data_IF_798143545622
#
_entry.id   IF_798143545622
#
_cell.length_a   1.000
_cell.length_b   1.000
_cell.length_c   1.000
_cell.angle_alpha   90.00
_cell.angle_beta   90.00
_cell.angle_gamma   90.00
#
_symmetry.space_group_name_H-M   'P 1'
#
loop_
_entity.id
_entity.type
_entity.pdbx_description
1 polymer ?
#
# COMPACT_ATOMS: atom_id res chain seq x y z
N UNK A 1 9.73 -6.72 -25.32
CA UNK A 1 9.05 -4.98 -24.92
C UNK A 1 7.31 -5.57 -25.01
N UNK A 2 6.82 -4.95 -23.93
CA UNK A 2 5.22 -5.08 -23.88
C UNK A 2 4.98 -3.15 -23.47
N UNK A 3 4.44 -2.58 -23.62
CA UNK A 3 3.83 -1.69 -23.30
C UNK A 3 2.64 -1.80 -22.71
N UNK A 4 2.86 -1.44 -21.54
CA UNK A 4 1.12 -1.71 -20.61
C UNK A 4 0.64 -0.07 -20.83
N UNK A 5 -0.72 -0.89 -21.84
CA UNK A 5 -1.68 0.00 -21.86
C UNK A 5 -2.10 0.67 -20.63
N UNK A 6 -1.90 1.78 -20.47
CA UNK A 6 -2.22 2.87 -19.55
C UNK A 6 -3.90 3.71 -20.12
N UNK A 7 -5.19 3.00 -19.51
CA UNK A 7 -6.18 2.93 -20.14
C UNK A 7 -7.47 2.63 -18.91
N UNK A 8 -8.02 3.93 -18.35
CA UNK A 8 -9.64 3.73 -17.69
C UNK A 8 -10.10 3.24 -16.20
N UNK A 9 -9.04 3.35 -15.56
CA UNK A 9 -9.28 3.83 -14.02
C UNK A 9 -8.50 3.94 -13.37
N UNK A 10 -8.72 5.30 -12.74
CA UNK A 10 -8.30 6.84 -11.60
C UNK A 10 -7.21 5.49 -10.57
N UNK A 11 -7.58 4.44 -10.03
CA UNK A 11 -6.48 3.10 -9.54
C UNK A 11 -5.58 3.02 -10.54
N UNK A 12 -5.80 2.26 -11.69
CA UNK A 12 -4.10 1.51 -12.16
C UNK A 12 -3.30 3.30 -12.30
N UNK A 13 -3.54 4.70 -12.27
CA UNK A 13 -2.89 5.51 -12.31
C UNK A 13 -2.27 5.90 -10.84
N UNK A 14 -3.09 5.71 -10.00
CA UNK A 14 -2.41 5.22 -8.62
C UNK A 14 -1.97 4.04 -7.87
N UNK A 15 -1.69 3.11 -8.94
CA UNK A 15 -0.90 1.63 -8.56
C UNK A 15 0.40 2.10 -9.01
N UNK A 16 0.27 2.58 -10.48
CA UNK A 16 1.94 2.90 -11.44
C UNK A 16 2.76 3.88 -10.40
N UNK A 17 2.17 4.94 -10.02
CA UNK A 17 2.06 6.17 -9.34
C UNK A 17 3.42 5.16 -7.96
N UNK A 18 2.47 4.07 -7.17
CA UNK A 18 3.25 3.60 -6.22
C UNK A 18 4.24 2.65 -6.58
N UNK A 19 4.09 2.37 -7.31
CA UNK A 19 5.17 1.55 -8.35
C UNK A 19 6.54 1.79 -8.84
N UNK A 20 6.46 2.92 -9.36
CA UNK A 20 6.75 4.10 -9.98
C UNK A 20 8.03 5.07 -9.05
N UNK A 21 7.08 4.82 -7.98
CA UNK A 21 7.79 5.55 -6.53
C UNK A 21 8.72 4.76 -5.72
N UNK A 22 8.27 3.20 -5.77
CA UNK A 22 9.11 2.39 -5.11
C UNK A 22 10.29 1.84 -6.05
N UNK A 23 10.20 1.60 -6.98
CA UNK A 23 11.11 1.70 -8.24
C UNK A 23 12.52 2.88 -7.68
N UNK A 24 11.80 4.05 -8.01
CA UNK A 24 12.48 4.78 -8.19
C UNK A 24 13.08 5.26 -6.19
N UNK A 25 12.65 4.80 -5.38
CA UNK A 25 13.45 5.17 -4.09
C UNK A 25 13.93 3.49 -3.93
N UNK A 26 13.35 2.58 -4.26
CA UNK A 26 14.69 1.56 -4.39
C UNK A 26 16.24 1.73 -5.39
N UNK A 27 15.57 2.37 -5.76
CA UNK A 27 17.26 2.77 -6.75
C UNK A 27 18.08 3.88 -6.05
N UNK A 28 17.37 4.66 -4.92
CA UNK A 28 18.17 5.62 -4.38
C UNK A 28 18.52 5.14 -3.28
N UNK A 29 17.43 3.96 -2.20
CA UNK A 29 18.39 3.28 -1.50
C UNK A 29 19.69 2.73 -1.21
N UNK A 30 19.63 2.08 -2.47
CA UNK A 30 21.41 1.08 -1.89
C UNK A 30 22.11 1.85 -1.14
N UNK A 31 21.74 3.40 -0.97
CA UNK A 31 22.45 3.96 -0.24
C UNK A 31 22.48 3.60 1.68
N UNK A 32 21.20 3.65 1.79
CA UNK A 32 20.38 4.12 3.26
C UNK A 32 19.04 2.91 3.03
N UNK A 33 18.90 1.57 3.16
CA UNK A 33 17.74 0.88 2.76
C UNK A 33 16.39 0.65 4.14
N UNK A 34 16.71 0.78 4.74
CA UNK A 34 15.67 0.62 6.19
C UNK A 34 14.38 1.91 6.28
N UNK A 35 14.83 3.45 6.43
CA UNK A 35 13.87 4.12 6.52
C UNK A 35 12.87 4.58 5.59
N UNK A 36 12.98 4.30 4.39
CA UNK A 36 12.42 4.65 3.14
C UNK A 36 11.25 3.25 3.05
N UNK A 37 11.71 2.07 3.02
CA UNK A 37 10.95 0.89 2.89
C UNK A 37 9.81 0.72 4.08
N UNK A 38 9.65 1.09 4.94
CA UNK A 38 8.78 1.36 6.02
C UNK A 38 7.89 2.57 5.74
N UNK A 39 7.97 3.64 4.97
CA UNK A 39 7.14 4.98 4.66
C UNK A 39 6.83 4.35 3.73
N UNK A 40 6.64 3.73 2.57
CA UNK A 40 5.47 3.30 1.65
C UNK A 40 4.62 2.21 2.45
N UNK A 41 5.05 1.52 3.39
CA UNK A 41 3.99 0.29 4.14
C UNK A 41 3.40 1.14 5.34
N UNK A 42 3.54 2.01 6.33
CA UNK A 42 3.21 3.55 6.49
C UNK A 42 2.22 3.84 6.12
N UNK A 43 2.25 4.76 4.45
CA UNK A 43 1.38 5.57 4.30
C UNK A 43 0.36 4.42 3.99
N UNK A 44 0.00 3.06 3.12
CA UNK A 44 -0.60 2.35 3.05
C UNK A 44 -1.37 2.22 4.57
N UNK A 45 -1.00 1.80 5.73
CA UNK A 45 -1.61 1.69 6.58
C UNK A 45 -2.41 2.82 7.54
N UNK A 46 -2.51 4.05 7.12
CA UNK A 46 -3.29 5.20 6.99
C UNK A 46 -4.12 5.41 5.85
N UNK A 47 -4.18 4.63 5.00
CA UNK A 47 -5.16 4.36 4.04
C UNK A 47 -6.36 3.50 4.60
N UNK A 48 -7.64 4.51 4.96
CA UNK A 48 -8.74 3.50 5.55
C UNK A 48 -9.25 3.90 4.44
N UNK A 49 -10.22 2.54 3.88
CA UNK A 49 -11.13 2.11 2.41
C UNK A 49 -12.05 1.90 3.40
N UNK A 50 -13.36 1.49 2.78
CA UNK A 50 -14.33 1.02 2.93
C UNK A 50 -13.74 -0.93 2.52
N UNK A 51 -14.04 -1.71 3.24
CA UNK A 51 -13.31 -3.35 2.90
C UNK A 51 -14.16 -3.44 1.33
N UNK A 52 -15.42 -2.89 1.45
CA UNK A 52 -16.06 -3.55 -0.11
C UNK A 52 -15.88 -2.39 -1.18
N UNK A 53 -14.93 -1.02 -0.84
CA UNK A 53 -14.56 -0.40 -1.91
C UNK A 53 -13.95 -0.93 -3.18
N UNK A 54 -13.38 -0.74 -4.64
CA UNK A 54 -12.77 -0.57 -4.99
C UNK A 54 -11.70 -0.14 -4.68
N UNK A 55 -11.35 0.75 -4.18
CA UNK A 55 -10.28 1.45 -3.47
C UNK A 55 -9.58 0.75 -2.92
N UNK A 56 -9.88 -0.34 -1.73
CA UNK A 56 -9.39 -1.12 -1.01
C UNK A 56 -9.10 -2.66 -1.56
N UNK A 57 -9.92 -2.76 -2.59
CA UNK A 57 -9.49 -3.97 -3.70
C UNK A 57 -7.94 -3.51 -4.37
N UNK A 58 -7.78 -2.53 -5.16
CA UNK A 58 -6.71 -1.41 -5.49
C UNK A 58 -5.48 -1.69 -4.34
N UNK A 59 -5.84 -1.13 -2.91
CA UNK A 59 -5.04 -1.19 -2.16
C UNK A 59 -3.99 -2.61 -1.94
N UNK A 60 -5.23 -3.56 -1.77
CA UNK A 60 -4.69 -4.86 -1.67
C UNK A 60 -4.00 -5.44 -2.71
N UNK A 61 -4.13 -5.32 -3.95
CA UNK A 61 -3.37 -5.43 -5.60
C UNK A 61 -1.84 -4.55 -4.85
N UNK A 62 -1.89 -3.71 -4.59
CA UNK A 62 -0.13 -2.71 -4.08
C UNK A 62 0.18 -3.43 -3.11
N UNK A 63 -0.51 -3.89 -2.15
CA UNK A 63 -0.03 -5.28 -0.82
C UNK A 63 0.76 -6.26 -1.17
N UNK A 64 -0.20 -6.91 -2.47
CA UNK A 64 0.37 -8.17 -3.18
C UNK A 64 1.22 -8.08 -3.58
N UNK A 65 2.03 -6.65 -4.31
CA UNK A 65 2.88 -6.23 -5.34
C UNK A 65 3.88 -6.20 -4.31
N UNK A 66 4.06 -5.61 -3.57
CA UNK A 66 5.17 -5.53 -2.77
C UNK A 66 5.84 -6.74 -1.31
N UNK A 67 4.64 -7.28 -1.52
CA UNK A 67 4.73 -8.31 -0.40
C UNK A 67 5.64 -9.38 -1.61
N UNK A 68 5.10 -9.41 -2.72
CA UNK A 68 6.47 -9.87 -3.31
C UNK A 68 7.97 -9.79 -4.01
N UNK A 69 7.77 -8.47 -3.62
CA UNK A 69 9.02 -7.69 -3.32
C UNK A 69 10.16 -7.78 -2.25
N UNK A 70 8.98 -8.18 -0.87
CA UNK A 70 9.67 -8.78 0.23
C UNK A 70 9.01 -7.87 0.96
N UNK A 71 8.58 -6.95 1.15
CA UNK A 71 7.78 -6.23 1.94
C UNK A 71 6.57 -6.45 2.38
N UNK A 72 6.83 -6.51 3.52
CA UNK A 72 5.50 -7.57 4.34
C UNK A 72 4.62 -6.22 5.02
N UNK A 73 3.28 -5.92 4.37
CA UNK A 73 2.29 -5.07 4.94
C UNK A 73 1.50 -5.51 6.42
N UNK A 74 1.67 -6.69 6.53
CA UNK A 74 0.60 -7.20 7.73
C UNK A 74 1.53 -7.09 8.68
N UNK A 75 3.17 -7.27 8.72
CA UNK A 75 3.90 -7.34 9.82
C UNK A 75 3.89 -5.50 10.37
N UNK A 76 3.18 -4.40 9.96
CA UNK A 76 3.45 -3.29 10.02
C UNK A 76 2.24 -3.11 11.02
N UNK A 77 2.18 -2.63 12.36
CA UNK A 77 0.79 -2.38 13.47
C UNK A 77 0.06 -1.34 12.63
N UNK A 78 -1.38 -1.48 12.77
CA UNK A 78 -2.31 -1.05 12.68
C UNK A 78 -2.18 0.46 13.36
N UNK A 79 -2.22 1.81 12.29
CA UNK A 79 -2.17 3.02 13.28
C UNK A 79 -2.60 3.32 14.12
N UNK A 80 -2.51 4.10 15.64
CA UNK A 80 -3.19 3.96 16.51
C UNK A 80 -4.49 5.24 16.05
N UNK A 81 -4.61 6.06 15.22
CA UNK A 81 -5.43 6.42 14.53
C UNK A 81 -6.95 6.15 13.74
N UNK A 82 -6.26 4.81 13.11
CA UNK A 82 -6.91 4.13 12.97
C UNK A 82 -7.89 3.18 13.38
N UNK A 83 -7.05 2.52 14.79
CA UNK A 83 -7.70 1.95 16.03
C UNK A 83 -8.60 2.61 16.37
N UNK A 84 -8.49 3.64 16.98
CA UNK A 84 -9.40 4.95 17.64
C UNK A 84 -10.65 5.20 16.65
N UNK A 85 -10.68 5.25 15.09
CA UNK A 85 -11.44 5.75 14.65
C UNK A 85 -12.54 4.33 14.21
N UNK A 86 -11.88 3.09 14.43
CA UNK A 86 -12.73 1.98 13.94
C UNK A 86 -12.97 0.91 15.25
N UNK A 87 -12.51 1.70 16.60
CA UNK A 87 -12.84 0.91 17.63
C UNK A 87 -13.98 0.21 17.93
N UNK A 88 -14.96 0.53 17.52
CA UNK A 88 -16.39 0.36 17.49
C UNK A 88 -16.57 -1.15 16.36
N UNK A 89 -16.06 -1.07 15.32
CA UNK A 89 -15.53 -1.88 14.40
C UNK A 89 -14.78 -3.15 14.48
N UNK A 90 -14.52 -3.79 15.34
CA UNK A 90 -13.52 -4.83 15.46
C UNK A 90 -13.68 -5.84 14.52
N UNK A 91 -14.48 -6.15 13.59
CA UNK A 91 -14.25 -6.88 12.62
C UNK A 91 -13.35 -5.90 11.09
N UNK A 92 -13.61 -4.87 10.61
CA UNK A 92 -13.14 -4.01 9.74
C UNK A 92 -11.47 -4.13 10.19
N UNK A 93 -11.08 -3.87 12.03
CA UNK A 93 -9.63 -4.12 12.72
C UNK A 93 -9.29 -5.28 11.98
N UNK A 94 -9.86 -6.12 12.12
CA UNK A 94 -9.42 -7.88 12.06
C UNK A 94 -9.46 -7.90 10.44
N UNK A 95 -9.75 -7.29 9.33
CA UNK A 95 -9.43 -7.19 8.00
C UNK A 95 -8.96 -6.17 7.67
N UNK A 96 -7.91 -5.46 8.67
CA UNK A 96 -7.37 -4.25 8.13
C UNK A 96 -5.75 -4.13 7.74
#
# INVERSE_FOLDING_TARGET
MPIFLLTEHNSDYKIFNYTKNYEETREVSKAKPIYKENMILTELRFLDFSLDSEDYTYKMKIVTFLNEKGLDYWNSKIPEKIQERYKDDPEYLSKY
#
